data_IF_825399474947
#
_entry.id   IF_825399474947
#
_cell.length_a   1.000
_cell.length_b   1.000
_cell.length_c   1.000
_cell.angle_alpha   90.00
_cell.angle_beta   90.00
_cell.angle_gamma   90.00
#
_symmetry.space_group_name_H-M   'P 1'
#
loop_
_entity.id
_entity.type
_entity.pdbx_description
1 polymer ?
#
# COMPACT_ATOMS: atom_id res chain seq x y z
N UNK A 1 36.61 95.68 70.54
CA UNK A 1 36.09 94.51 70.60
C UNK A 1 37.06 94.03 70.05
N UNK A 2 38.16 93.30 70.82
CA UNK A 2 39.47 92.31 69.87
C UNK A 2 39.10 91.14 69.31
N UNK A 3 38.83 90.65 68.20
CA UNK A 3 38.23 89.43 67.75
C UNK A 3 39.75 88.74 67.70
N UNK A 4 39.99 88.16 68.77
CA UNK A 4 41.17 86.93 68.94
C UNK A 4 41.43 85.89 67.62
N UNK A 5 43.07 85.82 67.44
CA UNK A 5 43.13 84.54 66.46
C UNK A 5 42.43 83.47 66.46
N UNK A 6 41.71 83.32 67.96
CA UNK A 6 41.53 81.99 68.54
C UNK A 6 39.84 81.50 68.02
N UNK A 7 39.18 83.39 68.21
CA UNK A 7 38.07 83.18 67.74
C UNK A 7 37.96 82.79 66.28
N UNK A 8 38.22 83.00 65.11
CA UNK A 8 38.10 82.75 63.59
C UNK A 8 38.48 81.66 63.65
N UNK A 9 39.92 80.40 64.25
CA UNK A 9 39.78 79.83 63.88
C UNK A 9 38.30 78.48 64.33
N UNK A 10 38.12 79.43 65.37
CA UNK A 10 36.75 78.20 65.92
C UNK A 10 35.84 78.23 65.00
N UNK A 11 35.37 79.48 64.20
CA UNK A 11 34.44 79.84 63.23
C UNK A 11 34.78 79.17 61.69
N UNK A 12 36.12 79.01 61.50
CA UNK A 12 36.48 78.07 60.35
C UNK A 12 36.18 76.51 60.68
N UNK A 13 36.66 76.46 61.99
CA UNK A 13 36.62 74.91 61.82
C UNK A 13 34.96 74.56 62.27
N UNK A 14 33.87 75.26 62.61
CA UNK A 14 32.84 74.89 62.83
C UNK A 14 32.38 74.92 61.50
N UNK A 15 32.47 75.62 60.40
CA UNK A 15 32.07 75.78 58.86
C UNK A 15 32.72 74.34 58.26
N UNK A 16 34.36 74.43 58.70
CA UNK A 16 34.69 72.98 57.83
C UNK A 16 33.53 72.01 58.68
N UNK A 17 32.87 71.72 59.64
CA UNK A 17 32.44 71.03 60.16
C UNK A 17 30.83 70.94 59.22
N UNK A 18 30.46 71.90 59.08
CA UNK A 18 29.04 72.09 58.44
C UNK A 18 28.97 71.49 56.76
N UNK A 19 30.27 72.29 56.07
CA UNK A 19 30.24 71.74 55.15
C UNK A 19 30.60 70.37 54.62
N UNK A 20 31.05 69.66 55.59
CA UNK A 20 31.37 67.79 55.55
C UNK A 20 30.40 66.85 56.03
N UNK A 21 29.26 67.72 56.77
CA UNK A 21 28.05 66.83 56.97
C UNK A 21 26.72 67.42 55.89
N UNK A 22 27.38 68.22 55.21
CA UNK A 22 26.29 69.24 53.97
C UNK A 22 26.71 68.01 52.75
N UNK A 23 28.11 67.68 52.89
CA UNK A 23 28.66 66.56 52.15
C UNK A 23 28.14 65.13 51.81
N UNK A 24 28.17 65.08 52.99
CA UNK A 24 27.57 63.34 53.41
C UNK A 24 25.92 63.14 53.42
N UNK A 25 25.39 64.67 53.24
CA UNK A 25 23.95 64.61 53.14
C UNK A 25 23.54 64.41 51.68
N UNK A 26 24.62 64.87 50.63
CA UNK A 26 24.46 65.12 49.58
C UNK A 26 24.40 63.68 48.68
N UNK A 27 25.65 63.50 49.31
CA UNK A 27 26.25 62.06 48.84
C UNK A 27 24.93 60.67 49.50
N UNK A 28 24.45 60.83 50.21
CA UNK A 28 23.45 59.72 50.77
C UNK A 28 22.19 59.89 50.17
N UNK A 29 21.43 61.08 49.77
CA UNK A 29 20.42 61.56 48.90
C UNK A 29 20.58 61.16 47.61
N UNK A 30 22.19 61.42 47.09
CA UNK A 30 22.55 61.10 45.63
C UNK A 30 22.12 59.40 45.64
N UNK A 31 22.80 58.11 46.78
CA UNK A 31 22.84 56.91 46.90
C UNK A 31 21.50 56.52 46.70
N UNK A 32 20.77 57.14 47.63
CA UNK A 32 19.13 56.87 48.01
C UNK A 32 18.20 57.03 46.84
N UNK A 33 18.21 58.36 46.04
CA UNK A 33 18.15 58.49 44.71
C UNK A 33 17.88 57.30 43.78
N UNK A 34 19.19 56.84 43.37
CA UNK A 34 19.74 55.81 42.50
C UNK A 34 19.43 54.64 43.01
N UNK A 35 19.20 54.49 43.95
CA UNK A 35 19.02 52.86 44.32
C UNK A 35 17.61 52.65 44.39
N UNK A 36 16.73 53.73 44.47
CA UNK A 36 15.05 54.03 43.84
C UNK A 36 14.61 53.84 42.72
N UNK A 37 15.53 54.85 42.24
CA UNK A 37 15.68 54.61 40.72
C UNK A 37 15.75 53.46 39.93
N UNK A 38 17.09 52.50 40.30
CA UNK A 38 16.91 51.17 39.72
C UNK A 38 16.01 50.09 40.33
N UNK A 39 15.73 50.50 42.06
CA UNK A 39 14.47 49.14 42.23
C UNK A 39 13.28 49.41 41.83
N UNK A 40 13.01 50.61 41.36
CA UNK A 40 11.83 51.34 40.25
C UNK A 40 11.74 50.22 38.82
N UNK A 41 13.40 50.45 38.08
CA UNK A 41 13.05 49.96 36.82
C UNK A 41 12.97 48.41 36.85
N UNK A 42 13.49 47.82 37.86
CA UNK A 42 13.90 46.34 37.97
C UNK A 42 12.15 46.27 38.45
N UNK A 43 11.79 46.78 39.32
CA UNK A 43 10.22 46.28 39.10
C UNK A 43 9.34 46.62 38.50
N UNK A 44 9.17 47.35 37.32
CA UNK A 44 8.63 47.82 35.90
C UNK A 44 9.17 46.45 34.88
N UNK A 45 10.58 45.78 35.04
CA UNK A 45 10.97 44.83 34.20
C UNK A 45 10.17 43.66 34.47
N UNK A 46 10.18 43.81 35.91
CA UNK A 46 9.45 42.16 36.90
C UNK A 46 8.26 41.77 36.53
N UNK A 47 7.52 43.71 36.14
CA UNK A 47 5.89 43.23 36.05
C UNK A 47 5.69 43.00 34.72
N UNK A 48 6.56 43.19 33.78
CA UNK A 48 6.56 43.12 32.38
C UNK A 48 6.87 41.45 32.26
N UNK A 49 7.66 40.93 32.91
CA UNK A 49 8.12 39.05 32.66
C UNK A 49 6.78 38.64 33.45
N UNK A 50 5.99 39.49 34.08
CA UNK A 50 4.76 38.18 34.89
C UNK A 50 3.60 38.76 34.38
N UNK A 51 3.30 39.64 33.38
CA UNK A 51 2.29 39.94 32.32
C UNK A 51 2.83 38.52 31.28
N UNK A 52 3.65 38.45 30.51
CA UNK A 52 4.07 37.64 29.70
C UNK A 52 4.30 36.35 30.18
N UNK A 53 4.49 36.02 31.09
CA UNK A 53 4.44 34.70 32.03
C UNK A 53 2.66 34.47 32.30
N UNK A 54 1.71 35.09 32.34
CA UNK A 54 0.61 34.64 32.24
C UNK A 54 -0.28 34.64 31.22
N UNK A 55 0.55 35.08 30.09
CA UNK A 55 0.13 35.23 28.20
C UNK A 55 0.34 33.62 27.84
N UNK A 56 1.70 33.05 28.07
CA UNK A 56 2.10 31.79 28.13
C UNK A 56 1.61 30.77 28.74
N UNK A 57 0.80 30.82 30.38
CA UNK A 57 0.09 29.83 30.64
C UNK A 57 -1.54 30.07 30.21
N UNK A 58 -1.79 30.78 29.53
CA UNK A 58 -2.97 31.18 28.58
C UNK A 58 -3.16 30.05 27.58
N UNK A 59 -2.18 30.51 26.74
CA UNK A 59 -1.65 29.72 25.29
C UNK A 59 -1.40 28.20 25.78
N UNK A 60 -1.07 27.66 26.94
CA UNK A 60 -0.75 26.30 27.50
C UNK A 60 -1.98 25.61 27.22
N UNK A 61 -3.05 26.43 27.83
CA UNK A 61 -4.33 26.12 28.83
C UNK A 61 -5.41 25.70 27.16
N UNK A 62 -5.12 26.87 25.99
CA UNK A 62 -5.77 26.61 24.67
C UNK A 62 -5.25 25.71 23.97
N UNK A 63 -3.75 25.44 23.55
CA UNK A 63 -3.81 24.20 23.48
C UNK A 63 -4.13 23.00 24.21
N UNK A 64 -4.39 22.79 25.47
CA UNK A 64 -4.57 21.84 25.81
C UNK A 64 -5.95 21.36 25.75
N UNK A 65 -7.26 22.40 25.26
CA UNK A 65 -8.31 22.69 24.80
C UNK A 65 -8.29 21.83 23.74
N UNK A 66 -7.76 22.64 22.53
CA UNK A 66 -7.12 21.96 20.91
C UNK A 66 -7.26 20.87 21.20
N UNK A 67 -5.92 20.19 21.84
CA UNK A 67 -5.73 18.66 21.82
C UNK A 67 -6.84 17.76 22.34
N UNK A 68 -7.49 18.52 23.12
CA UNK A 68 -8.75 17.63 23.64
C UNK A 68 -9.97 17.70 22.89
N UNK A 69 -9.97 18.69 21.86
CA UNK A 69 -11.11 18.60 21.09
C UNK A 69 -10.41 17.79 19.84
N UNK A 70 -9.51 18.06 19.06
CA UNK A 70 -8.79 16.92 17.89
C UNK A 70 -8.65 15.83 18.96
N UNK A 71 -8.08 15.18 19.76
CA UNK A 71 -8.81 13.48 20.24
C UNK A 71 -10.13 13.34 19.88
N UNK A 72 -11.00 14.00 20.64
CA UNK A 72 -12.29 13.42 20.14
C UNK A 72 -13.00 13.64 18.98
N UNK A 73 -12.49 14.32 18.14
CA UNK A 73 -12.95 14.10 16.47
C UNK A 73 -12.40 13.17 15.81
N UNK A 74 -11.24 12.90 16.19
CA UNK A 74 -10.28 11.62 15.52
C UNK A 74 -11.33 10.43 16.01
N UNK A 75 -11.46 9.58 17.31
CA UNK A 75 -12.58 9.19 18.16
C UNK A 75 -13.66 8.89 17.14
N UNK A 76 -14.77 10.18 17.16
CA UNK A 76 -15.96 10.07 17.04
C UNK A 76 -15.76 9.73 15.03
N UNK A 77 -15.15 10.50 14.27
CA UNK A 77 -14.53 9.50 12.64
C UNK A 77 -13.90 8.37 12.72
N UNK A 78 -13.30 7.84 13.47
CA UNK A 78 -13.03 6.10 13.97
C UNK A 78 -14.11 5.41 14.23
N UNK A 79 -15.39 5.80 15.00
CA UNK A 79 -16.18 5.10 15.02
C UNK A 79 -17.57 5.16 14.20
N UNK A 80 -17.67 6.13 13.28
CA UNK A 80 -18.52 6.41 12.35
C UNK A 80 -18.10 5.57 11.22
N UNK A 81 -16.55 6.12 10.50
CA UNK A 81 -16.43 4.65 9.94
C UNK A 81 -16.16 3.33 10.07
N UNK A 82 -15.57 3.00 11.30
CA UNK A 82 -16.36 1.76 11.34
C UNK A 82 -17.69 0.89 11.27
N UNK A 83 -18.53 2.04 11.70
CA UNK A 83 -20.18 1.57 11.66
C UNK A 83 -20.32 1.91 10.39
N UNK A 84 -19.50 2.14 9.26
CA UNK A 84 -20.24 2.28 7.90
C UNK A 84 -19.52 1.09 7.17
N UNK A 85 -18.46 0.40 7.57
CA UNK A 85 -17.59 -0.67 7.31
C UNK A 85 -18.33 -1.97 7.59
N UNK A 86 -18.93 -1.66 8.73
CA UNK A 86 -19.27 -3.44 9.60
C UNK A 86 -21.05 -3.42 8.79
N UNK A 87 -21.65 -2.33 8.57
CA UNK A 87 -23.07 -2.01 7.71
C UNK A 87 -22.88 -2.69 6.23
N UNK A 88 -22.09 -1.95 5.61
CA UNK A 88 -21.98 -2.60 3.96
C UNK A 88 -21.28 -3.85 3.92
N UNK A 89 -20.20 -3.78 4.39
CA UNK A 89 -19.83 -5.53 4.58
C UNK A 89 -21.21 -6.52 4.74
N UNK A 90 -22.40 -5.84 5.77
CA UNK A 90 -23.42 -6.56 6.37
C UNK A 90 -24.50 -6.98 5.22
N UNK A 91 -24.40 -5.75 4.53
CA UNK A 91 -25.30 -5.32 3.32
C UNK A 91 -24.46 -6.33 2.16
N UNK A 92 -23.20 -6.85 1.81
CA UNK A 92 -22.65 -7.60 0.87
C UNK A 92 -22.47 -8.70 1.10
N UNK A 93 -22.53 -9.04 1.83
CA UNK A 93 -22.33 -11.00 3.00
C UNK A 93 -24.21 -11.30 2.98
N UNK A 94 -25.39 -10.12 2.76
CA UNK A 94 -26.61 -10.85 2.63
C UNK A 94 -26.68 -10.74 0.88
N UNK A 95 -26.25 -9.83 0.09
CA UNK A 95 -26.02 -9.81 -1.33
C UNK A 95 -25.66 -10.82 -1.79
N UNK A 96 -24.55 -12.07 -1.43
CA UNK A 96 -23.84 -12.77 -1.67
C UNK A 96 -24.57 -14.26 -1.62
N UNK A 97 -25.27 -13.74 -0.40
CA UNK A 97 -25.96 -14.90 0.09
C UNK A 97 -27.16 -15.05 -0.63
N UNK A 98 -27.99 -14.57 -0.96
CA UNK A 98 -29.18 -14.06 -2.08
C UNK A 98 -29.03 -14.72 -3.24
N UNK A 99 -27.38 -14.12 -4.05
CA UNK A 99 -27.36 -14.63 -5.24
C UNK A 99 -27.00 -16.35 -4.98
N UNK A 100 -26.30 -16.54 -3.97
CA UNK A 100 -25.92 -17.89 -3.95
C UNK A 100 -27.32 -18.98 -3.96
N UNK A 101 -28.04 -18.77 -3.13
CA UNK A 101 -29.92 -19.05 -2.96
C UNK A 101 -30.23 -19.36 -4.52
N UNK A 102 -30.07 -18.00 -5.11
CA UNK A 102 -31.10 -17.92 -6.58
C UNK A 102 -30.05 -18.75 -7.87
N UNK A 103 -28.96 -19.10 -7.45
CA UNK A 103 -27.93 -19.95 -8.42
C UNK A 103 -28.31 -21.20 -7.64
N UNK A 104 -28.21 -22.02 -6.64
CA UNK A 104 -28.42 -23.19 -6.65
C UNK A 104 -30.04 -23.70 -6.73
N UNK A 105 -30.93 -22.65 -6.62
CA UNK A 105 -32.33 -22.93 -7.15
C UNK A 105 -32.44 -23.49 -8.75
N UNK A 106 -31.89 -22.18 -9.35
CA UNK A 106 -31.69 -22.11 -10.78
C UNK A 106 -31.09 -23.96 -11.26
N UNK A 107 -29.50 -23.83 -10.48
CA UNK A 107 -28.63 -25.58 -10.87
C UNK A 107 -30.02 -26.71 -10.60
N UNK A 108 -30.50 -26.56 -9.61
CA UNK A 108 -31.44 -27.63 -9.66
C UNK A 108 -32.71 -27.99 -10.23
N UNK A 109 -33.50 -26.39 -10.45
CA UNK A 109 -34.07 -26.97 -12.40
C UNK A 109 -33.62 -27.42 -13.17
N UNK A 110 -32.47 -27.02 -13.67
CA UNK A 110 -31.75 -27.24 -14.69
C UNK A 110 -31.68 -29.33 -14.42
N UNK A 111 -31.19 -29.67 -13.18
CA UNK A 111 -30.36 -30.81 -13.14
C UNK A 111 -31.83 -31.41 -13.51
N UNK A 112 -33.83 -30.86 -12.63
CA UNK A 112 -34.31 -32.02 -12.56
C UNK A 112 -34.98 -31.84 -14.03
N UNK A 113 -34.77 -30.92 -15.12
CA UNK A 113 -35.07 -30.71 -16.25
C UNK A 113 -34.03 -31.60 -17.46
N UNK A 114 -32.54 -32.14 -17.07
CA UNK A 114 -31.89 -33.03 -17.13
C UNK A 114 -32.32 -34.44 -17.35
N UNK A 115 -32.91 -34.76 -16.04
CA UNK A 115 -33.40 -36.43 -15.55
C UNK A 115 -34.47 -36.43 -16.23
N UNK A 116 -35.55 -35.22 -17.02
CA UNK A 116 -36.60 -35.85 -17.31
C UNK A 116 -36.40 -35.97 -19.23
N UNK A 117 -35.61 -35.35 -19.66
CA UNK A 117 -34.74 -35.66 -20.64
C UNK A 117 -34.38 -37.20 -20.76
N UNK A 118 -33.59 -37.35 -19.91
CA UNK A 118 -33.04 -38.61 -19.60
C UNK A 118 -33.90 -39.83 -19.35
N UNK A 119 -34.83 -39.80 -19.07
CA UNK A 119 -36.13 -40.98 -19.24
C UNK A 119 -36.35 -41.93 -20.44
N UNK A 120 -35.99 -41.02 -21.56
CA UNK A 120 -36.25 -41.87 -22.65
C UNK A 120 -34.74 -42.47 -23.10
N UNK A 121 -34.68 -44.02 -23.01
CA UNK A 121 -34.29 -44.46 -23.67
C UNK A 121 -34.65 -44.74 -24.75
N UNK A 122 -34.50 -44.41 -25.61
CA UNK A 122 -35.50 -44.52 -27.62
C UNK A 122 -35.00 -45.84 -27.74
N UNK A 123 -35.82 -47.04 -27.29
CA UNK A 123 -35.16 -48.34 -27.62
C UNK A 123 -35.65 -47.99 -28.93
N UNK A 124 -34.83 -47.79 -30.09
CA UNK A 124 -34.76 -47.60 -31.38
C UNK A 124 -34.33 -49.23 -31.62
N UNK A 125 -35.48 -49.76 -32.22
CA UNK A 125 -35.47 -50.88 -33.31
C UNK A 125 -34.21 -50.88 -33.35
N UNK A 126 -33.13 -52.18 -32.75
CA UNK A 126 -32.08 -52.41 -33.70
C UNK A 126 -32.30 -53.15 -35.05
N UNK A 127 -32.37 -51.82 -35.98
CA UNK A 127 -32.37 -52.40 -37.29
C UNK A 127 -30.51 -53.71 -37.37
N UNK A 128 -30.76 -54.96 -37.98
CA UNK A 128 -29.52 -55.60 -37.98
C UNK A 128 -28.58 -54.98 -38.91
N UNK A 129 -27.52 -55.18 -38.91
CA UNK A 129 -26.55 -54.43 -40.08
C UNK A 129 -26.25 -53.01 -40.50
N UNK A 130 -25.93 -52.67 -39.19
CA UNK A 130 -24.42 -51.75 -40.03
C UNK A 130 -23.32 -51.76 -38.79
N UNK A 131 -22.37 -52.46 -39.20
CA UNK A 131 -21.42 -52.70 -39.16
C UNK A 131 -20.15 -51.37 -39.53
N UNK A 132 -20.58 -50.85 -39.00
CA UNK A 132 -19.64 -49.36 -39.83
C UNK A 132 -18.98 -48.83 -38.28
N UNK A 133 -18.14 -49.42 -38.29
CA UNK A 133 -16.58 -48.89 -37.56
C UNK A 133 -16.89 -47.56 -36.83
N UNK A 134 -16.57 -47.06 -35.41
CA UNK A 134 -16.21 -46.50 -34.73
C UNK A 134 -14.71 -45.52 -35.41
N UNK A 135 -15.24 -44.34 -36.45
CA UNK A 135 -14.01 -43.97 -36.95
C UNK A 135 -12.92 -43.43 -35.79
N UNK A 136 -12.08 -44.14 -35.12
CA UNK A 136 -10.89 -44.01 -34.73
C UNK A 136 -10.10 -42.69 -35.31
N UNK A 137 -10.45 -41.11 -34.90
CA UNK A 137 -10.04 -40.38 -35.86
C UNK A 137 -8.24 -40.43 -35.64
N UNK A 138 -7.49 -41.33 -36.18
CA UNK A 138 -6.10 -40.95 -35.85
C UNK A 138 -5.21 -39.51 -34.93
N UNK A 139 -4.54 -40.20 -34.31
CA UNK A 139 -3.94 -38.68 -33.55
C UNK A 139 -3.43 -37.79 -34.94
N UNK A 140 -3.41 -36.60 -34.41
CA UNK A 140 -2.56 -35.87 -35.64
C UNK A 140 -1.45 -35.28 -35.22
N UNK A 141 -0.64 -35.39 -35.92
CA UNK A 141 0.98 -35.48 -35.46
C UNK A 141 1.44 -34.26 -35.25
N UNK A 142 1.93 -33.66 -34.33
CA UNK A 142 2.71 -32.38 -33.81
C UNK A 142 3.87 -32.05 -34.77
N UNK A 143 4.19 -31.78 -35.56
CA UNK A 143 5.62 -30.51 -36.31
C UNK A 143 5.65 -29.33 -36.55
N UNK A 144 6.34 -28.56 -36.33
CA UNK A 144 7.00 -27.22 -36.32
C UNK A 144 6.45 -26.08 -36.23
N UNK A 145 6.85 -24.89 -35.63
CA UNK A 145 6.69 -23.15 -35.26
C UNK A 145 4.77 -22.96 -35.72
N UNK A 146 5.04 -23.08 -37.33
CA UNK A 146 3.73 -22.36 -37.95
C UNK A 146 2.61 -23.10 -37.86
N UNK A 147 2.48 -24.59 -36.96
CA UNK A 147 1.51 -25.45 -36.96
C UNK A 147 0.91 -25.94 -35.84
N UNK A 148 1.67 -24.60 -34.40
CA UNK A 148 0.72 -24.57 -33.17
C UNK A 148 -0.09 -23.87 -33.12
N UNK A 149 -0.57 -22.56 -33.46
CA UNK A 149 -1.88 -22.44 -33.60
C UNK A 149 -2.92 -22.79 -33.82
N UNK A 150 -2.80 -23.76 -35.08
CA UNK A 150 -3.45 -24.84 -36.40
C UNK A 150 -3.54 -26.09 -35.32
N UNK A 151 -2.55 -26.39 -34.78
CA UNK A 151 -2.79 -27.22 -34.03
C UNK A 151 -3.40 -27.57 -32.54
N UNK A 152 -3.61 -26.41 -31.97
CA UNK A 152 -3.89 -26.08 -30.56
C UNK A 152 -5.77 -25.68 -30.83
N UNK A 153 -6.05 -24.78 -32.04
CA UNK A 153 -7.57 -25.14 -32.90
C UNK A 153 -7.98 -26.31 -33.11
N UNK A 154 -7.66 -27.41 -33.41
CA UNK A 154 -7.60 -28.37 -34.15
C UNK A 154 -7.93 -29.19 -33.08
N UNK A 155 -7.24 -29.58 -31.96
CA UNK A 155 -7.15 -30.11 -30.53
C UNK A 155 -8.41 -29.93 -30.18
N UNK A 156 -8.66 -28.36 -29.63
CA UNK A 156 -9.89 -27.93 -28.78
C UNK A 156 -11.24 -28.47 -29.71
N UNK A 157 -11.43 -28.44 -31.25
CA UNK A 157 -12.25 -29.09 -32.06
C UNK A 157 -12.57 -30.29 -31.49
N UNK A 158 -11.74 -31.14 -31.99
CA UNK A 158 -11.80 -32.58 -31.84
C UNK A 158 -12.54 -33.13 -30.12
N UNK A 159 -11.39 -32.43 -29.11
CA UNK A 159 -11.70 -32.18 -27.77
C UNK A 159 -13.10 -32.20 -27.29
N UNK A 160 -14.01 -30.96 -28.22
CA UNK A 160 -14.98 -31.00 -27.62
C UNK A 160 -16.41 -31.49 -28.31
N UNK A 161 -15.68 -31.82 -29.64
CA UNK A 161 -16.81 -32.90 -30.55
C UNK A 161 -17.00 -34.29 -29.78
N UNK A 162 -15.86 -34.66 -29.19
CA UNK A 162 -15.61 -35.92 -28.23
C UNK A 162 -15.96 -36.13 -26.80
N UNK A 163 -16.34 -34.48 -25.93
CA UNK A 163 -16.49 -34.30 -24.84
C UNK A 163 -15.56 -34.64 -23.78
N UNK A 164 -14.04 -34.59 -23.97
CA UNK A 164 -13.10 -35.19 -23.40
C UNK A 164 -13.02 -34.06 -22.43
N UNK A 165 -13.11 -34.81 -21.20
CA UNK A 165 -12.36 -33.84 -19.89
C UNK A 165 -11.09 -33.61 -20.01
N UNK A 166 -10.56 -32.99 -19.10
CA UNK A 166 -9.21 -32.31 -19.03
C UNK A 166 -8.17 -33.42 -18.70
N UNK A 167 -8.52 -34.61 -18.22
CA UNK A 167 -7.36 -35.11 -17.98
C UNK A 167 -7.55 -36.31 -18.88
N UNK A 168 -7.94 -36.48 -20.06
CA UNK A 168 -8.27 -37.17 -21.38
C UNK A 168 -7.83 -36.27 -21.92
N UNK A 169 -7.82 -35.02 -22.08
CA UNK A 169 -7.44 -34.03 -22.95
C UNK A 169 -5.48 -34.03 -22.73
N UNK A 170 -5.54 -33.98 -21.31
CA UNK A 170 -3.85 -33.92 -20.98
C UNK A 170 -3.31 -35.67 -21.46
N UNK A 171 -3.70 -36.19 -21.47
CA UNK A 171 -3.14 -37.85 -21.61
C UNK A 171 -3.37 -37.58 -23.03
N UNK A 172 -4.32 -37.37 -24.21
CA UNK A 172 -4.24 -37.41 -25.40
C UNK A 172 -3.18 -36.23 -26.39
N UNK A 173 -2.86 -34.89 -25.58
CA UNK A 173 -1.71 -33.98 -25.86
C UNK A 173 -0.43 -34.44 -25.57
N UNK A 174 -0.01 -35.38 -24.89
CA UNK A 174 0.96 -35.97 -24.17
C UNK A 174 1.19 -36.80 -25.11
N UNK A 175 0.30 -37.37 -25.83
CA UNK A 175 0.29 -38.71 -26.58
C UNK A 175 0.84 -38.44 -28.04
N UNK A 176 -0.05 -37.05 -28.65
CA UNK A 176 0.48 -36.46 -29.98
C UNK A 176 1.63 -35.58 -29.84
N UNK A 177 2.50 -35.17 -28.80
CA UNK A 177 4.18 -34.81 -28.64
C UNK A 177 4.58 -35.64 -29.60
N UNK A 178 5.57 -35.39 -30.13
CA UNK A 178 6.61 -36.22 -30.60
C UNK A 178 8.01 -35.22 -31.10
N UNK A 179 9.29 -35.79 -31.39
CA UNK A 179 10.45 -34.89 -31.50
C UNK A 179 10.58 -34.10 -30.31
N UNK A 180 11.18 -33.25 -30.48
CA UNK A 180 11.92 -31.93 -29.39
C UNK A 180 11.00 -31.60 -28.55
N UNK A 181 9.45 -31.78 -29.09
CA UNK A 181 8.62 -31.53 -27.92
C UNK A 181 8.35 -32.02 -26.84
N UNK A 182 8.36 -33.78 -26.93
CA UNK A 182 8.41 -34.53 -26.45
C UNK A 182 9.99 -34.10 -24.51
N UNK A 183 10.52 -33.58 -24.78
CA UNK A 183 12.00 -33.21 -24.44
C UNK A 183 11.21 -32.39 -22.66
N UNK A 184 9.82 -31.50 -23.27
CA UNK A 184 8.96 -30.81 -22.38
C UNK A 184 8.73 -32.02 -21.25
N UNK A 185 8.39 -32.87 -21.28
CA UNK A 185 7.94 -33.99 -20.98
C UNK A 185 8.93 -34.56 -19.37
N UNK A 186 10.30 -34.56 -19.75
CA UNK A 186 11.22 -34.63 -18.62
C UNK A 186 11.07 -33.85 -17.71
N UNK A 187 11.24 -32.54 -17.82
CA UNK A 187 10.87 -31.70 -16.19
C UNK A 187 9.52 -31.86 -16.04
N UNK A 188 8.34 -32.83 -16.22
CA UNK A 188 7.31 -32.86 -15.48
C UNK A 188 7.07 -33.81 -14.65
N UNK A 189 6.81 -33.71 -13.43
CA UNK A 189 6.72 -35.13 -12.43
C UNK A 189 5.53 -35.73 -12.97
N UNK A 190 5.41 -37.10 -13.12
CA UNK A 190 4.59 -38.01 -13.33
C UNK A 190 3.14 -38.08 -12.95
N UNK A 191 3.06 -37.86 -11.61
CA UNK A 191 1.59 -37.44 -11.34
C UNK A 191 1.15 -35.96 -12.14
N UNK A 192 1.95 -35.08 -12.66
CA UNK A 192 1.21 -34.27 -12.94
C UNK A 192 0.91 -34.04 -14.63
N UNK A 193 1.41 -35.05 -15.42
CA UNK A 193 1.38 -35.12 -16.64
C UNK A 193 -0.52 -35.49 -16.46
N UNK A 194 -0.80 -35.32 -16.29
CA UNK A 194 -2.65 -35.64 -16.36
C UNK A 194 -3.10 -34.40 -15.62
N UNK A 195 -2.38 -33.33 -15.61
CA UNK A 195 -3.03 -31.73 -15.28
C UNK A 195 -2.72 -31.35 -16.92
N UNK A 196 -3.90 -30.87 -17.08
CA UNK A 196 -3.80 -30.20 -18.83
C UNK A 196 -3.03 -28.67 -18.78
N UNK A 197 -3.18 -27.77 -17.74
CA UNK A 197 -2.76 -26.83 -17.56
C UNK A 197 -1.01 -26.60 -17.62
N UNK A 198 -0.64 -27.85 -16.53
CA UNK A 198 0.89 -27.76 -16.02
C UNK A 198 1.57 -28.24 -17.55
N UNK A 199 0.99 -28.92 -18.65
CA UNK A 199 1.85 -29.27 -19.60
C UNK A 199 1.56 -28.41 -20.68
N UNK A 200 0.29 -27.54 -20.77
CA UNK A 200 0.32 -26.23 -22.11
C UNK A 200 0.92 -25.42 -21.56
N UNK A 201 1.84 -25.19 -20.03
CA UNK A 201 2.19 -23.97 -19.59
C UNK A 201 3.61 -24.48 -19.77
N UNK A 202 4.31 -25.40 -19.55
CA UNK A 202 5.51 -26.30 -19.80
C UNK A 202 6.15 -26.38 -21.71
N UNK A 203 4.95 -26.46 -22.48
CA UNK A 203 5.23 -26.18 -23.86
C UNK A 203 5.08 -24.51 -24.22
N UNK A 204 4.18 -23.97 -23.71
CA UNK A 204 4.89 -22.18 -23.39
C UNK A 204 5.86 -21.86 -23.33
N UNK A 205 6.69 -21.97 -22.15
CA UNK A 205 8.07 -21.88 -21.69
C UNK A 205 9.07 -22.30 -22.67
N UNK A 206 8.87 -23.88 -22.97
CA UNK A 206 9.73 -24.13 -23.81
C UNK A 206 10.11 -23.38 -25.20
N UNK A 207 8.62 -23.08 -26.32
CA UNK A 207 8.23 -22.74 -27.31
C UNK A 207 7.51 -21.68 -27.78
N UNK A 208 7.41 -21.06 -26.47
CA UNK A 208 6.68 -19.95 -26.77
C UNK A 208 7.31 -18.90 -27.39
N UNK A 209 6.59 -17.41 -28.06
CA UNK A 209 6.83 -16.75 -28.51
C UNK A 209 8.10 -15.66 -27.42
N UNK A 210 8.04 -15.54 -26.75
CA UNK A 210 8.18 -14.97 -25.02
C UNK A 210 10.02 -14.95 -24.53
N UNK A 211 10.59 -16.23 -25.37
CA UNK A 211 12.38 -16.03 -25.68
C UNK A 211 12.86 -15.15 -26.74
N UNK A 212 12.05 -15.05 -28.06
CA UNK A 212 12.39 -14.42 -29.04
C UNK A 212 12.88 -12.36 -28.75
N UNK A 213 11.62 -12.37 -27.91
CA UNK A 213 12.02 -10.92 -27.36
C UNK A 213 13.20 -10.73 -26.64
N UNK A 214 13.89 -11.44 -25.76
CA UNK A 214 14.87 -11.61 -24.70
C UNK A 214 16.09 -12.03 -25.48
N UNK A 215 16.17 -12.70 -26.95
CA UNK A 215 17.50 -12.95 -28.01
C UNK A 215 17.66 -11.24 -28.66
N UNK A 216 16.65 -10.69 -29.10
CA UNK A 216 15.90 -9.62 -29.92
C UNK A 216 16.63 -8.31 -28.88
N UNK A 217 16.38 -8.37 -27.42
CA UNK A 217 16.73 -7.43 -26.73
C UNK A 217 18.31 -7.28 -26.63
N UNK A 218 18.98 -8.98 -26.26
CA UNK A 218 20.63 -9.05 -26.00
C UNK A 218 20.95 -8.61 -27.30
N UNK A 219 20.28 -8.65 -28.53
CA UNK A 219 20.86 -8.70 -29.83
C UNK A 219 21.03 -7.43 -30.69
N UNK A 220 20.08 -6.39 -29.73
CA UNK A 220 20.05 -4.92 -30.15
C UNK A 220 20.87 -4.55 -29.11
N UNK A 221 20.98 -4.98 -27.99
CA UNK A 221 21.61 -4.57 -26.49
C UNK A 221 23.49 -4.71 -27.19
N UNK A 222 23.69 -5.09 -27.91
CA UNK A 222 25.23 -6.03 -28.43
C UNK A 222 25.26 -4.82 -29.81
N UNK A 223 24.31 -4.06 -30.38
CA UNK A 223 24.68 -3.11 -31.48
C UNK A 223 24.99 -1.80 -31.83
N UNK A 224 24.98 -1.05 -30.32
CA UNK A 224 25.72 0.37 -29.89
C UNK A 224 26.23 0.42 -28.89
N UNK A 225 27.82 1.22 -28.91
CA UNK A 225 28.35 2.03 -29.61
C UNK A 225 30.15 1.86 -29.70
N UNK A 226 30.45 1.88 -30.60
CA UNK A 226 31.84 2.05 -30.84
C UNK A 226 32.06 3.52 -30.26
N UNK A 227 32.84 4.15 -29.29
CA UNK A 227 33.17 5.29 -29.11
C UNK A 227 34.09 5.81 -29.79
N UNK A 228 33.85 6.49 -31.01
CA UNK A 228 35.09 7.70 -31.90
C UNK A 228 36.28 8.13 -30.56
N UNK A 229 37.15 8.15 -30.69
CA UNK A 229 38.54 8.51 -29.71
C UNK A 229 38.41 9.87 -30.57
N UNK A 230 38.06 10.90 -30.09
CA UNK A 230 38.92 12.17 -30.45
C UNK A 230 40.59 12.25 -30.04
N UNK A 231 41.03 12.28 -30.70
CA UNK A 231 42.50 13.21 -30.83
C UNK A 231 42.01 14.68 -31.19
#
# INVERSE_FOLDING_TARGET
MVNTRSQRKMAENTDLLANLKKGQEEMKNRIEAHIESQVGEIKDHVNRCIEKIEDVQGVKRDIGEVKGKVQRKIEEVKSEVQGKIEEEKGEVQRMIQEVKNKVQGKIGDIEKRLSDLEIRPDSFPVSPEVMYSRPTVKSLTFDRKTYRTVFKTQFNIVSSSNGWNNRVKASQLVASLRGSETEVLQGIPSDKLTDLTTIENALEARFGDSHLTQFYRTELEMRRQKKASRC
#
